data_IF_061984590794
#
_entry.id   IF_061984590794
#
_cell.length_a   1.000
_cell.length_b   1.000
_cell.length_c   1.000
_cell.angle_alpha   90.00
_cell.angle_beta   90.00
_cell.angle_gamma   90.00
#
_symmetry.space_group_name_H-M   'P 1'
#
loop_
_entity.id
_entity.type
_entity.pdbx_description
1 polymer ?
#
# COMPACT_ATOMS: atom_id res chain seq x y z
N UNK A 1 53.66 36.93 26.02
CA UNK A 1 54.09 35.68 25.85
C UNK A 1 52.64 34.67 26.78
N UNK A 2 51.39 34.15 25.90
CA UNK A 2 50.46 32.81 26.69
C UNK A 2 49.64 32.47 25.82
N UNK A 3 49.61 31.19 25.05
CA UNK A 3 48.55 30.69 24.49
C UNK A 3 47.31 30.48 24.95
N UNK A 4 46.53 30.43 24.19
CA UNK A 4 45.31 29.67 25.00
C UNK A 4 44.01 30.04 23.69
N UNK A 5 43.63 29.64 23.16
CA UNK A 5 43.26 28.26 22.76
C UNK A 5 41.89 27.68 21.65
N UNK A 6 41.94 27.60 20.77
CA UNK A 6 40.72 27.01 19.43
C UNK A 6 39.92 25.77 20.20
N UNK A 7 38.78 26.56 20.73
CA UNK A 7 37.59 25.40 20.62
C UNK A 7 36.46 25.33 19.43
N UNK A 8 36.45 24.78 18.27
CA UNK A 8 35.54 24.84 17.32
C UNK A 8 34.11 23.53 18.11
N UNK A 9 33.41 24.74 18.15
CA UNK A 9 32.41 23.57 18.66
C UNK A 9 31.29 23.07 17.49
N UNK A 10 31.71 22.00 17.16
CA UNK A 10 31.29 21.25 16.00
C UNK A 10 29.69 20.67 16.56
N UNK A 11 28.45 21.41 16.48
CA UNK A 11 27.13 20.62 17.08
C UNK A 11 26.69 19.55 16.01
N UNK A 12 26.80 18.98 15.90
CA UNK A 12 26.47 17.44 15.51
C UNK A 12 25.00 17.73 15.58
N UNK A 13 23.77 17.98 14.73
CA UNK A 13 22.59 17.97 14.58
C UNK A 13 22.03 16.52 14.22
N UNK A 14 21.74 16.09 15.09
CA UNK A 14 21.16 14.26 15.25
C UNK A 14 19.52 14.70 14.83
N UNK A 15 19.51 14.23 13.60
CA UNK A 15 18.11 14.31 12.75
C UNK A 15 17.43 12.80 13.30
N UNK A 16 16.64 12.93 14.20
CA UNK A 16 15.73 12.28 15.31
C UNK A 16 14.60 12.42 14.19
N UNK A 17 14.30 11.29 13.42
CA UNK A 17 13.06 10.99 12.94
C UNK A 17 11.92 10.40 13.92
N UNK A 18 11.08 11.91 14.13
CA UNK A 18 10.21 11.70 14.81
C UNK A 18 9.22 10.97 13.88
N UNK A 19 9.07 9.64 14.45
CA UNK A 19 7.49 9.60 13.77
C UNK A 19 6.49 9.84 14.51
N UNK A 20 5.59 10.46 14.23
CA UNK A 20 4.71 11.34 14.40
C UNK A 20 3.68 10.13 14.47
N UNK A 21 3.51 9.37 16.25
CA UNK A 21 2.38 9.00 16.05
C UNK A 21 1.24 9.52 15.53
N UNK A 22 0.91 8.77 14.40
CA UNK A 22 -0.90 8.90 14.21
C UNK A 22 -1.85 8.74 15.34
N UNK A 23 -1.85 9.63 16.19
CA UNK A 23 -2.93 9.69 17.59
C UNK A 23 -4.66 9.35 16.21
N UNK A 24 -4.45 8.50 16.58
CA UNK A 24 -6.22 7.74 16.43
C UNK A 24 -7.22 8.72 17.28
N UNK A 25 -7.49 9.97 17.07
CA UNK A 25 -8.00 10.91 17.66
C UNK A 25 -9.06 9.86 18.05
N UNK A 26 -9.20 9.85 19.63
CA UNK A 26 -10.15 8.92 20.33
C UNK A 26 -11.55 10.15 20.94
N UNK A 27 -12.31 9.95 20.33
CA UNK A 27 -13.62 10.72 20.19
C UNK A 27 -14.37 10.35 21.94
N UNK A 28 -15.08 11.41 22.17
CA UNK A 28 -16.06 11.90 23.25
C UNK A 28 -16.76 10.48 23.03
N UNK A 29 -16.89 9.34 24.23
CA UNK A 29 -18.22 8.47 24.54
C UNK A 29 -19.82 9.06 24.81
N UNK A 30 -20.33 8.19 23.83
CA UNK A 30 -21.81 8.20 23.73
C UNK A 30 -22.56 8.29 24.95
N UNK A 31 -22.52 8.77 25.74
CA UNK A 31 -23.64 8.44 26.74
C UNK A 31 -25.36 8.78 26.47
N UNK A 32 -26.45 7.29 26.31
CA UNK A 32 -27.93 6.69 26.25
C UNK A 32 -28.55 7.00 27.28
N UNK A 33 -29.21 7.68 27.49
CA UNK A 33 -30.44 7.85 29.01
C UNK A 33 -31.81 7.46 28.78
N UNK A 34 -32.49 6.69 29.65
CA UNK A 34 -34.02 6.25 29.51
C UNK A 34 -34.19 6.72 31.30
N UNK A 35 -35.47 7.16 31.16
CA UNK A 35 -35.68 7.61 32.08
C UNK A 35 -37.36 6.63 33.47
N UNK A 36 -37.13 6.13 33.75
CA UNK A 36 -38.42 5.47 34.37
C UNK A 36 -38.85 5.98 35.27
N UNK A 37 -40.10 6.16 35.33
CA UNK A 37 -40.96 6.91 36.40
C UNK A 37 -41.87 6.24 36.84
N UNK A 38 -42.01 6.13 38.28
CA UNK A 38 -43.51 5.72 38.78
C UNK A 38 -44.39 6.49 39.07
N UNK A 39 -45.46 6.84 38.08
CA UNK A 39 -46.93 8.04 38.36
C UNK A 39 -47.55 7.89 39.70
N UNK A 40 -47.32 6.52 40.26
CA UNK A 40 -47.89 6.57 41.63
C UNK A 40 -47.65 6.81 42.57
N UNK A 41 -48.47 8.05 42.88
CA UNK A 41 -48.32 8.57 44.23
C UNK A 41 -48.55 7.57 46.06
N UNK A 42 -48.97 6.38 45.53
CA UNK A 42 -48.95 5.65 47.01
C UNK A 42 -48.27 4.02 46.78
N UNK A 43 -48.37 3.53 45.90
CA UNK A 43 -47.72 2.55 45.77
C UNK A 43 -46.20 2.22 44.88
N UNK A 44 -45.60 1.53 45.66
CA UNK A 44 -44.55 1.14 44.98
C UNK A 44 -44.90 0.00 43.09
N UNK A 45 -43.97 0.57 41.97
CA UNK A 45 -44.28 -0.32 41.02
C UNK A 45 -43.08 -1.03 40.40
N UNK A 46 -43.47 -2.34 39.54
CA UNK A 46 -42.21 -2.90 39.10
C UNK A 46 -42.14 -2.12 37.79
N UNK A 47 -41.33 -2.13 36.80
CA UNK A 47 -41.35 -1.81 35.57
C UNK A 47 -40.04 -1.90 34.78
N UNK A 48 -40.07 -2.24 33.72
CA UNK A 48 -39.26 -3.45 32.87
C UNK A 48 -38.53 -2.08 32.30
N UNK A 49 -37.39 -1.94 31.86
CA UNK A 49 -36.47 -1.12 31.58
C UNK A 49 -36.05 -1.58 30.44
N UNK A 50 -35.74 -1.09 29.37
CA UNK A 50 -35.49 -1.92 27.70
C UNK A 50 -34.67 -0.38 26.83
N UNK A 51 -33.68 -0.16 26.47
CA UNK A 51 -32.61 0.64 25.74
C UNK A 51 -32.25 -0.14 24.26
N UNK A 52 -33.10 -0.04 23.42
CA UNK A 52 -32.10 -0.58 21.67
C UNK A 52 -31.11 0.26 21.54
N UNK A 53 -30.00 0.06 21.50
CA UNK A 53 -28.51 0.34 20.87
C UNK A 53 -28.96 0.43 19.21
N UNK A 54 -28.28 1.44 18.91
CA UNK A 54 -27.99 1.53 17.28
C UNK A 54 -27.03 -0.05 16.74
N UNK A 55 -27.45 -0.07 15.36
CA UNK A 55 -27.19 -1.71 15.04
C UNK A 55 -25.49 -1.66 14.49
N UNK A 56 -25.47 -0.11 14.85
CA UNK A 56 -24.05 0.00 14.89
C UNK A 56 -23.08 -0.84 15.77
N UNK A 57 -23.64 -0.48 16.88
CA UNK A 57 -22.69 -0.52 18.56
C UNK A 57 -22.58 -2.36 18.40
N UNK A 58 -21.04 -2.50 18.66
CA UNK A 58 -21.11 -4.17 19.40
C UNK A 58 -20.85 -3.88 20.84
N UNK A 59 -20.63 -5.51 21.31
CA UNK A 59 -20.77 -5.82 22.60
C UNK A 59 -19.28 -5.05 23.24
N UNK A 60 -18.32 -4.48 22.39
CA UNK A 60 -16.89 -4.07 22.95
C UNK A 60 -16.92 -2.47 22.76
N UNK A 61 -18.17 -2.22 22.28
CA UNK A 61 -18.29 -0.38 22.38
C UNK A 61 -18.65 -0.08 23.73
N UNK A 62 -19.24 -1.10 24.09
CA UNK A 62 -20.09 -0.79 25.59
C UNK A 62 -19.15 -0.36 26.18
N UNK A 63 -19.13 0.92 27.22
CA UNK A 63 -18.10 1.07 28.18
C UNK A 63 -18.69 1.29 29.64
N UNK A 64 -19.89 1.21 29.76
CA UNK A 64 -20.29 1.45 30.67
C UNK A 64 -22.26 1.23 30.59
N UNK A 65 -23.15 0.10 31.63
CA UNK A 65 -24.53 -0.50 31.06
C UNK A 65 -25.15 -0.08 32.44
N UNK A 66 -24.14 0.38 33.63
CA UNK A 66 -24.54 0.09 35.10
C UNK A 66 -24.94 -1.54 35.69
N UNK A 67 -26.29 -1.04 36.27
CA UNK A 67 -27.39 -2.37 36.82
C UNK A 67 -28.00 -2.99 35.52
N UNK A 68 -27.94 -2.42 34.15
CA UNK A 68 -28.48 -3.84 32.99
C UNK A 68 -28.01 -4.65 32.42
N UNK A 69 -28.94 -5.41 32.01
CA UNK A 69 -28.12 -6.78 31.25
C UNK A 69 -27.89 -6.51 29.94
N UNK A 70 -27.23 -6.41 28.82
CA UNK A 70 -26.44 -6.61 27.84
C UNK A 70 -26.92 -8.21 27.31
N UNK A 71 -28.09 -8.10 26.04
CA UNK A 71 -28.60 -9.62 25.13
C UNK A 71 -28.37 -8.80 23.89
N UNK A 72 -28.73 -9.56 22.87
CA UNK A 72 -28.71 -9.48 21.28
C UNK A 72 -30.11 -10.12 20.69
N UNK A 73 -31.17 -9.08 20.51
CA UNK A 73 -31.41 -9.35 19.49
C UNK A 73 -31.42 -9.99 18.44
N UNK A 74 -31.48 -11.37 17.91
CA UNK A 74 -31.98 -11.84 16.95
C UNK A 74 -32.63 -11.11 15.57
N UNK A 75 -33.66 -11.13 16.01
CA UNK A 75 -34.99 -10.85 14.80
C UNK A 75 -33.94 -9.57 13.95
N UNK A 76 -34.23 -8.77 15.18
CA UNK A 76 -33.50 -7.20 14.88
C UNK A 76 -32.03 -6.82 14.60
N UNK A 77 -31.35 -7.89 14.77
CA UNK A 77 -30.05 -8.06 15.00
C UNK A 77 -29.21 -6.43 15.46
N UNK A 78 -29.48 -6.23 16.28
CA UNK A 78 -29.30 -5.57 17.50
C UNK A 78 -28.93 -5.60 19.35
N UNK A 79 -27.89 -5.25 19.89
CA UNK A 79 -27.96 -5.49 21.26
C UNK A 79 -28.69 -4.04 21.81
N UNK A 80 -29.74 -4.70 22.67
CA UNK A 80 -30.49 -3.92 23.69
C UNK A 80 -30.21 -4.22 25.43
N UNK A 81 -30.20 -3.11 25.89
CA UNK A 81 -29.60 -3.58 27.11
C UNK A 81 -31.20 -3.50 27.83
N UNK A 82 -31.11 -4.01 29.17
CA UNK A 82 -32.61 -4.20 29.63
C UNK A 82 -32.53 -4.71 30.72
N UNK A 83 -33.72 -4.46 31.79
CA UNK A 83 -33.70 -4.71 33.29
C UNK A 83 -35.33 -5.14 33.38
N UNK A 84 -35.93 -6.28 33.41
CA UNK A 84 -37.42 -6.86 33.58
C UNK A 84 -37.87 -6.19 35.15
N UNK A 85 -37.21 -5.93 36.44
CA UNK A 85 -37.63 -5.59 37.55
C UNK A 85 -36.84 -4.52 38.40
N UNK A 86 -37.20 -3.64 37.70
CA UNK A 86 -37.13 -2.20 38.57
C UNK A 86 -37.85 -1.93 39.53
N UNK A 87 -38.13 -2.08 40.73
CA UNK A 87 -38.89 -1.87 41.21
C UNK A 87 -38.40 -0.25 41.88
N UNK A 88 -39.51 1.07 41.75
CA UNK A 88 -39.69 2.26 41.89
C UNK A 88 -40.53 2.83 42.68
N UNK A 89 -40.00 3.61 44.26
CA UNK A 89 -41.43 4.10 44.96
C UNK A 89 -42.16 5.41 44.23
N UNK A 90 -42.85 5.17 45.06
CA UNK A 90 -43.95 6.25 44.87
C UNK A 90 -43.58 7.44 44.41
N UNK A 91 -44.06 7.72 43.03
CA UNK A 91 -43.52 9.11 42.26
C UNK A 91 -41.97 9.27 42.55
N UNK A 92 -41.09 7.82 42.37
CA UNK A 92 -39.67 8.17 42.39
C UNK A 92 -39.47 8.24 40.29
N UNK A 93 -38.27 8.62 39.99
CA UNK A 93 -37.83 8.87 38.88
C UNK A 93 -36.60 8.12 39.17
N UNK A 94 -36.12 7.44 38.22
CA UNK A 94 -35.05 6.60 37.98
C UNK A 94 -34.38 6.75 36.86
N UNK A 95 -33.20 7.51 36.50
CA UNK A 95 -32.46 7.80 35.19
C UNK A 95 -31.52 6.74 35.09
N UNK A 96 -31.38 5.40 34.17
CA UNK A 96 -30.33 4.76 33.09
C UNK A 96 -29.48 4.92 32.17
N UNK A 97 -28.11 5.36 32.60
CA UNK A 97 -27.63 5.93 32.02
C UNK A 97 -26.77 4.84 31.30
N UNK A 98 -26.21 4.37 29.65
CA UNK A 98 -25.52 3.67 29.13
C UNK A 98 -24.43 4.19 28.41
N UNK A 99 -23.24 4.28 28.33
CA UNK A 99 -21.99 5.06 27.79
C UNK A 99 -21.38 4.21 26.50
N UNK A 100 -21.50 4.62 25.36
CA UNK A 100 -21.21 3.83 24.18
C UNK A 100 -19.73 4.51 24.00
N UNK A 101 -19.04 3.54 22.95
CA UNK A 101 -18.15 4.60 22.55
C UNK A 101 -18.41 5.05 21.05
N UNK A 102 -18.03 6.19 20.69
CA UNK A 102 -18.69 6.49 19.32
C UNK A 102 -17.53 5.82 18.24
N UNK A 103 -18.48 5.16 17.54
CA UNK A 103 -17.82 4.55 16.43
C UNK A 103 -18.95 5.54 15.23
N UNK A 104 -19.92 6.43 14.95
CA UNK A 104 -20.45 7.01 14.17
C UNK A 104 -19.66 7.95 13.06
N UNK A 105 -18.46 8.00 13.24
CA UNK A 105 -17.43 8.48 12.21
C UNK A 105 -16.77 7.33 11.02
N UNK A 106 -16.01 7.75 9.75
CA UNK A 106 -14.90 7.20 9.10
C UNK A 106 -13.44 7.81 8.94
N UNK A 107 -13.10 7.45 9.37
CA UNK A 107 -11.36 7.38 9.28
C UNK A 107 -10.84 8.27 8.57
N UNK A 108 -10.28 9.68 9.47
CA UNK A 108 -9.32 10.25 8.19
C UNK A 108 -8.54 9.57 7.05
N UNK A 109 -7.83 8.35 7.81
CA UNK A 109 -7.27 7.83 6.70
C UNK A 109 -7.94 7.03 5.55
N UNK A 110 -8.96 6.66 6.03
CA UNK A 110 -9.93 5.84 5.00
C UNK A 110 -10.41 7.04 3.78
N UNK A 111 -10.76 8.48 4.17
CA UNK A 111 -11.17 9.20 3.67
C UNK A 111 -9.52 10.11 2.80
N UNK A 112 -8.64 10.25 3.36
CA UNK A 112 -7.36 10.41 2.57
C UNK A 112 -7.38 9.61 1.79
N UNK A 113 -6.93 8.39 2.05
CA UNK A 113 -6.87 7.36 1.03
C UNK A 113 -7.38 7.13 -0.20
N UNK A 114 -8.93 7.33 0.08
CA UNK A 114 -9.94 7.68 -1.50
C UNK A 114 -9.51 8.80 -1.99
N UNK A 115 -9.40 9.97 -1.35
CA UNK A 115 -8.85 11.24 -1.65
C UNK A 115 -7.66 10.86 -2.81
N UNK A 116 -6.41 10.50 -2.07
CA UNK A 116 -5.39 9.71 -3.04
C UNK A 116 -5.28 9.12 -4.19
N UNK A 117 -6.15 7.88 -4.19
CA UNK A 117 -6.91 7.25 -5.26
C UNK A 117 -7.58 8.14 -6.08
N UNK A 118 -8.23 8.97 -5.93
CA UNK A 118 -8.91 9.91 -6.98
C UNK A 118 -7.98 10.68 -8.10
N UNK A 119 -6.80 11.35 -7.47
CA UNK A 119 -5.71 12.27 -7.28
C UNK A 119 -4.63 11.30 -8.33
N UNK A 120 -4.63 10.05 -8.16
CA UNK A 120 -3.75 9.49 -8.61
C UNK A 120 -4.25 9.07 -10.29
N UNK A 121 -5.23 8.65 -10.37
CA UNK A 121 -6.27 8.39 -11.50
C UNK A 121 -6.63 9.57 -12.25
N UNK A 122 -6.45 10.85 -12.06
CA UNK A 122 -7.27 12.22 -12.40
C UNK A 122 -5.38 12.38 -13.15
N UNK A 123 -4.43 12.60 -12.50
CA UNK A 123 -3.09 12.45 -12.69
C UNK A 123 -2.45 11.28 -14.10
N UNK A 124 -3.18 10.06 -14.05
CA UNK A 124 -2.96 9.27 -15.22
C UNK A 124 -3.36 9.82 -16.52
N UNK A 125 -4.92 9.97 -16.48
CA UNK A 125 -5.79 10.47 -17.43
C UNK A 125 -5.66 12.15 -17.75
N UNK A 126 -4.31 12.62 -17.10
CA UNK A 126 -4.07 13.84 -17.79
C UNK A 126 -3.63 14.34 -19.49
N UNK A 127 -2.86 13.20 -19.85
CA UNK A 127 -2.76 13.25 -20.96
C UNK A 127 -3.50 12.67 -21.98
N UNK A 128 -4.84 11.90 -21.71
CA UNK A 128 -5.37 11.58 -22.23
C UNK A 128 -6.84 12.47 -22.84
N UNK A 129 -7.73 11.48 -23.82
CA UNK A 129 -8.78 12.16 -24.45
C UNK A 129 -9.63 12.43 -23.57
N UNK A 130 -9.54 11.37 -22.20
CA UNK A 130 -10.61 11.57 -21.28
C UNK A 130 -10.43 12.71 -20.16
N UNK A 131 -9.44 13.65 -20.19
CA UNK A 131 -9.16 14.16 -19.35
C UNK A 131 -9.70 15.47 -18.91
N UNK A 132 -10.53 15.54 -19.50
CA UNK A 132 -11.69 16.87 -19.01
C UNK A 132 -12.87 16.11 -18.15
N UNK A 133 -13.29 14.52 -18.31
CA UNK A 133 -14.50 13.82 -18.03
C UNK A 133 -13.63 13.45 -16.35
N UNK A 134 -12.14 13.50 -16.37
CA UNK A 134 -11.30 12.57 -15.22
C UNK A 134 -11.46 13.87 -13.95
N UNK A 135 -11.12 15.19 -14.73
CA UNK A 135 -11.39 16.53 -13.82
C UNK A 135 -12.40 16.80 -12.88
N UNK A 136 -13.74 16.42 -14.24
CA UNK A 136 -14.98 16.95 -13.86
C UNK A 136 -15.85 15.60 -12.64
N UNK A 137 -15.23 14.35 -12.62
CA UNK A 137 -15.36 13.08 -12.20
C UNK A 137 -14.72 13.24 -10.91
N UNK A 138 -13.38 13.40 -10.70
CA UNK A 138 -12.08 13.70 -9.61
C UNK A 138 -12.38 14.89 -8.93
N UNK A 139 -12.84 16.10 -9.30
CA UNK A 139 -13.64 16.82 -8.78
C UNK A 139 -14.62 16.61 -7.74
N UNK A 140 -15.52 16.28 -8.45
CA UNK A 140 -16.95 15.68 -7.70
C UNK A 140 -16.44 14.57 -6.51
N UNK A 141 -16.12 13.84 -6.72
CA UNK A 141 -15.39 13.05 -5.62
C UNK A 141 -14.56 13.53 -4.59
N UNK A 142 -13.46 14.53 -4.89
CA UNK A 142 -12.78 15.40 -3.75
C UNK A 142 -14.15 16.30 -3.18
N UNK A 143 -14.95 16.90 -3.86
CA UNK A 143 -15.84 17.37 -2.69
C UNK A 143 -16.70 16.97 -2.31
N UNK A 144 -16.89 15.81 -2.63
CA UNK A 144 -18.24 15.16 -1.46
C UNK A 144 -16.82 14.69 -0.47
N UNK A 145 -15.95 14.13 -0.47
CA UNK A 145 -14.97 13.58 0.64
C UNK A 145 -14.71 15.26 1.37
N UNK A 146 -14.82 16.42 0.87
CA UNK A 146 -14.80 17.34 1.67
C UNK A 146 -16.07 17.49 2.32
N UNK A 147 -16.89 16.77 1.73
CA UNK A 147 -18.25 17.64 2.22
C UNK A 147 -18.54 16.58 3.50
N UNK A 148 -18.24 15.54 3.46
CA UNK A 148 -18.15 14.05 4.78
C UNK A 148 -17.30 15.06 5.77
N UNK A 149 -16.05 15.03 5.16
CA UNK A 149 -14.97 15.53 6.58
C UNK A 149 -15.76 16.62 7.42
N UNK A 150 -16.59 17.59 6.67
CA UNK A 150 -17.26 19.06 7.15
C UNK A 150 -18.29 18.48 8.44
N UNK A 151 -18.96 17.63 7.51
CA UNK A 151 -20.36 17.02 8.57
C UNK A 151 -19.87 16.23 9.69
N UNK A 152 -18.74 15.71 9.88
CA UNK A 152 -17.59 14.97 10.58
C UNK A 152 -17.16 16.04 12.15
N UNK A 153 -16.73 16.56 11.61
CA UNK A 153 -16.14 18.03 12.02
C UNK A 153 -17.19 18.76 12.56
N UNK A 154 -18.36 18.64 12.53
CA UNK A 154 -19.57 19.75 12.64
C UNK A 154 -20.02 19.29 14.69
N UNK A 155 -19.23 19.94 15.02
CA UNK A 155 -19.29 19.73 16.69
C UNK A 155 -20.56 20.68 17.02
N UNK A 156 -21.31 20.77 16.55
CA UNK A 156 -22.44 21.69 16.71
C UNK A 156 -23.76 20.82 16.39
N UNK A 157 -23.32 19.65 15.96
CA UNK A 157 -24.61 18.77 15.32
C UNK A 157 -25.04 17.60 16.91
N UNK A 158 -26.27 17.81 17.27
CA UNK A 158 -26.56 17.08 18.48
C UNK A 158 -26.37 15.26 17.86
N UNK A 159 -25.70 14.81 19.42
CA UNK A 159 -26.04 13.44 19.56
C UNK A 159 -26.52 12.18 18.17
N UNK A 160 -27.93 12.69 18.90
CA UNK A 160 -28.75 11.92 17.87
C UNK A 160 -28.78 11.77 16.30
N UNK A 161 -28.12 13.00 16.21
CA UNK A 161 -27.97 14.05 14.68
C UNK A 161 -27.05 13.30 13.91
N UNK A 162 -26.23 12.92 14.73
CA UNK A 162 -24.66 12.29 14.83
C UNK A 162 -24.89 10.97 13.53
N UNK A 163 -25.59 10.11 14.52
CA UNK A 163 -25.92 8.99 13.92
C UNK A 163 -26.43 8.85 12.80
N UNK A 164 -27.53 9.67 12.21
CA UNK A 164 -28.06 9.73 10.94
C UNK A 164 -27.07 10.48 9.90
N UNK A 165 -26.17 11.44 10.46
CA UNK A 165 -25.17 11.64 9.72
C UNK A 165 -24.30 10.93 8.91
N UNK A 166 -23.93 10.30 10.11
CA UNK A 166 -22.97 8.95 9.98
C UNK A 166 -23.46 7.79 8.49
N UNK A 167 -24.95 7.31 8.80
CA UNK A 167 -25.56 6.35 7.63
C UNK A 167 -25.57 7.17 6.15
N UNK A 168 -26.05 8.63 6.35
CA UNK A 168 -25.87 9.34 4.96
C UNK A 168 -24.23 9.36 4.42
N UNK A 169 -23.25 9.42 5.45
CA UNK A 169 -21.74 9.55 4.48
C UNK A 169 -21.15 8.26 4.26
N UNK A 170 -22.42 6.94 4.55
CA UNK A 170 -21.76 5.96 4.41
C UNK A 170 -22.82 5.58 2.96
N UNK A 171 -23.90 6.20 2.99
CA UNK A 171 -24.40 6.85 0.97
C UNK A 171 -23.57 7.01 0.37
N UNK A 172 -22.88 8.23 0.71
CA UNK A 172 -22.48 9.08 0.00
C UNK A 172 -20.92 8.55 -0.56
N UNK A 173 -20.42 7.53 0.49
CA UNK A 173 -19.14 7.13 0.35
C UNK A 173 -19.51 6.02 -0.61
N UNK A 174 -20.40 5.12 -1.51
CA UNK A 174 -21.17 4.25 -1.84
C UNK A 174 -20.62 4.50 -3.07
N UNK A 175 -21.32 6.27 -3.48
CA UNK A 175 -21.71 7.14 -4.78
C UNK A 175 -20.17 7.30 -4.85
N UNK A 176 -18.82 7.69 -3.89
CA UNK A 176 -17.82 8.24 -4.39
C UNK A 176 -16.78 6.78 -4.67
N UNK A 177 -17.01 5.55 -4.55
CA UNK A 177 -16.64 4.72 -4.90
C UNK A 177 -17.34 3.92 -5.88
N UNK A 178 -18.38 3.78 -6.67
CA UNK A 178 -18.47 4.32 -7.74
C UNK A 178 -17.98 5.20 -8.71
N UNK A 179 -17.87 5.94 -8.51
CA UNK A 179 -17.30 7.32 -9.45
C UNK A 179 -15.78 7.11 -9.58
N UNK A 180 -14.96 6.56 -8.67
CA UNK A 180 -13.87 5.94 -8.51
C UNK A 180 -13.89 5.02 -9.73
N UNK A 181 -14.76 4.04 -9.40
CA UNK A 181 -14.81 2.74 -10.38
C UNK A 181 -15.20 3.37 -11.87
N UNK A 182 -15.44 4.44 -12.03
CA UNK A 182 -15.84 5.44 -13.08
C UNK A 182 -14.38 5.72 -14.00
N UNK A 183 -13.83 6.85 -12.85
CA UNK A 183 -12.82 7.04 -13.40
C UNK A 183 -11.33 5.94 -13.51
N UNK A 184 -11.60 4.52 -12.72
CA UNK A 184 -10.41 3.95 -12.98
C UNK A 184 -10.92 2.98 -14.10
N UNK A 185 -12.40 2.50 -14.97
CA UNK A 185 -12.79 2.22 -16.49
C UNK A 185 -12.31 3.26 -17.21
N UNK A 186 -12.34 4.76 -17.38
CA UNK A 186 -11.69 5.48 -18.19
C UNK A 186 -10.18 5.42 -18.74
N UNK A 187 -9.48 4.80 -17.61
CA UNK A 187 -7.98 4.60 -17.22
C UNK A 187 -7.75 3.43 -18.20
N UNK A 188 -8.81 2.52 -17.85
CA UNK A 188 -8.95 1.44 -18.93
C UNK A 188 -8.69 1.40 -20.53
N UNK A 189 -9.71 2.62 -20.60
CA UNK A 189 -10.27 3.10 -22.32
C UNK A 189 -9.02 3.65 -22.82
N UNK A 190 -7.91 4.48 -21.91
CA UNK A 190 -6.73 5.39 -22.65
C UNK A 190 -5.55 4.35 -22.74
N UNK A 191 -5.78 2.95 -22.21
CA UNK A 191 -4.72 2.11 -22.27
C UNK A 191 -3.40 2.06 -21.37
N UNK A 192 -4.10 2.59 -19.91
CA UNK A 192 -3.81 2.74 -18.87
C UNK A 192 -4.07 0.98 -18.02
N UNK A 193 -2.88 0.66 -17.37
CA UNK A 193 -2.97 -0.84 -16.34
C UNK A 193 -3.68 0.00 -15.42
N UNK A 194 -4.46 -0.87 -14.41
CA UNK A 194 -4.72 -0.03 -12.82
C UNK A 194 -3.77 -0.88 -12.44
N UNK A 195 -2.75 -0.11 -12.20
CA UNK A 195 -1.81 -0.43 -10.95
C UNK A 195 -1.98 -1.15 -9.95
N UNK A 196 -1.73 -1.53 -8.87
CA UNK A 196 -1.87 -1.83 -7.40
C UNK A 196 -1.24 -0.62 -6.60
N UNK A 197 -1.90 -0.20 -5.50
CA UNK A 197 -1.19 0.89 -5.00
C UNK A 197 -0.44 0.25 -4.40
N UNK A 198 -0.16 -0.93 -4.28
CA UNK A 198 0.88 -0.96 -3.32
C UNK A 198 2.36 -1.21 -4.37
N UNK A 199 2.19 -0.75 -5.03
CA UNK A 199 3.61 -0.59 -6.08
C UNK A 199 3.92 0.53 -6.50
N UNK A 200 3.26 1.53 -5.74
CA UNK A 200 3.58 2.87 -6.26
C UNK A 200 4.28 3.25 -5.06
N UNK A 201 4.20 2.78 -3.83
CA UNK A 201 5.42 3.35 -2.87
C UNK A 201 6.58 2.65 -2.77
N UNK A 202 6.61 1.69 -3.28
CA UNK A 202 8.06 0.93 -3.09
C UNK A 202 9.12 2.35 -3.56
N UNK A 203 10.30 2.56 -2.81
CA UNK A 203 11.51 3.16 -2.85
C UNK A 203 12.22 3.08 -4.15
N UNK A 204 11.91 1.39 -4.70
CA UNK A 204 12.49 1.24 -5.92
C UNK A 204 11.84 2.12 -6.96
N UNK A 205 12.52 3.49 -7.37
CA UNK A 205 13.16 3.80 -8.35
C UNK A 205 13.99 3.32 -8.45
N UNK A 206 13.91 2.30 -9.43
CA UNK A 206 15.03 1.53 -10.09
C UNK A 206 15.19 2.54 -11.64
N UNK A 207 15.42 3.12 -11.67
CA UNK A 207 15.51 4.29 -12.88
C UNK A 207 16.25 3.00 -13.81
N UNK A 208 15.27 2.81 -14.94
CA UNK A 208 15.62 1.90 -15.76
C UNK A 208 17.32 2.75 -16.59
N UNK A 209 17.78 1.42 -16.71
CA UNK A 209 19.15 2.10 -17.19
C UNK A 209 18.75 2.93 -18.48
N UNK A 210 19.16 4.72 -18.40
CA UNK A 210 19.23 4.95 -19.51
C UNK A 210 20.29 4.44 -20.75
N UNK A 211 19.85 4.48 -22.23
CA UNK A 211 20.05 3.72 -23.39
C UNK A 211 21.81 4.34 -23.36
N UNK A 212 21.80 5.38 -22.54
CA UNK A 212 23.68 5.85 -22.56
C UNK A 212 24.20 5.03 -21.61
N UNK A 213 24.15 4.13 -20.36
CA UNK A 213 24.62 3.31 -19.19
C UNK A 213 24.52 1.90 -20.54
N UNK A 214 23.62 1.62 -20.80
CA UNK A 214 23.92 -0.07 -21.79
C UNK A 214 25.15 0.39 -23.08
N UNK A 215 25.17 1.94 -23.84
CA UNK A 215 25.78 1.59 -24.86
C UNK A 215 27.50 1.15 -23.90
N UNK A 216 27.71 2.52 -22.67
CA UNK A 216 28.65 2.43 -22.42
C UNK A 216 29.08 1.07 -21.65
N UNK A 217 28.71 0.27 -21.51
CA UNK A 217 29.03 -0.85 -20.65
C UNK A 217 29.22 -2.02 -21.98
N UNK A 218 28.07 -2.04 -22.81
CA UNK A 218 28.77 -2.91 -24.19
C UNK A 218 30.04 -2.35 -24.60
N UNK A 219 31.00 -1.11 -24.73
CA UNK A 219 31.86 -0.50 -25.25
C UNK A 219 33.08 -1.30 -24.12
N UNK A 220 33.00 -0.96 -22.71
CA UNK A 220 33.81 -1.38 -21.93
C UNK A 220 33.91 -3.03 -21.91
N UNK A 221 33.06 -3.84 -22.30
CA UNK A 221 33.08 -5.11 -22.48
C UNK A 221 34.13 -5.22 -23.68
N UNK A 222 33.92 -4.63 -24.89
CA UNK A 222 34.31 -4.75 -26.36
C UNK A 222 35.70 -4.44 -25.96
N UNK A 223 36.39 -3.58 -25.42
CA UNK A 223 37.68 -2.77 -25.36
C UNK A 223 38.41 -3.89 -24.18
N UNK A 224 37.56 -4.24 -23.27
CA UNK A 224 38.31 -5.48 -22.42
C UNK A 224 38.56 -6.90 -23.17
N UNK A 225 37.75 -7.42 -24.25
CA UNK A 225 37.79 -8.35 -25.21
C UNK A 225 39.07 -8.38 -26.23
N UNK A 226 39.16 -6.85 -26.56
CA UNK A 226 40.75 -6.53 -27.62
C UNK A 226 41.51 -6.31 -26.56
N UNK A 227 41.65 -6.13 -25.67
CA UNK A 227 43.18 -5.99 -24.56
C UNK A 227 43.48 -7.54 -24.13
N UNK A 228 42.28 -8.66 -23.56
CA UNK A 228 42.77 -9.33 -23.84
C UNK A 228 43.24 -10.28 -24.49
N UNK A 229 42.65 -10.19 -26.27
CA UNK A 229 42.97 -11.04 -27.47
C UNK A 229 44.62 -10.03 -27.95
N UNK A 230 44.84 -8.72 -27.70
CA UNK A 230 46.09 -8.43 -27.68
C UNK A 230 47.42 -9.00 -27.05
N UNK A 231 46.95 -9.18 -25.74
CA UNK A 231 47.54 -10.15 -24.74
C UNK A 231 48.47 -11.19 -24.81
N UNK A 232 46.70 -12.16 -25.28
CA UNK A 232 47.40 -13.52 -26.12
C UNK A 232 48.22 -13.31 -27.37
N UNK A 233 47.65 -12.44 -28.16
CA UNK A 233 48.57 -12.28 -29.65
C UNK A 233 50.31 -12.12 -29.39
N UNK A 234 50.44 -11.21 -28.54
CA UNK A 234 51.86 -10.52 -28.49
C UNK A 234 52.37 -12.12 -27.67
N UNK A 235 51.56 -13.04 -26.56
CA UNK A 235 52.17 -14.13 -25.79
C UNK A 235 52.66 -14.80 -27.11
N UNK A 236 51.84 -15.03 -27.66
CA UNK A 236 51.89 -15.90 -29.40
C UNK A 236 53.26 -15.10 -30.12
N UNK A 237 53.58 -14.21 -30.26
CA UNK A 237 54.57 -13.52 -31.20
C UNK A 237 55.74 -13.43 -30.67
N UNK A 238 55.81 -13.74 -29.12
CA UNK A 238 56.93 -14.35 -28.68
C UNK A 238 57.44 -15.61 -28.15
N UNK A 239 56.54 -16.48 -28.67
CA UNK A 239 56.59 -18.18 -28.74
C UNK A 239 57.16 -18.35 -30.24
N UNK A 240 56.83 -18.02 -31.18
CA UNK A 240 57.17 -17.77 -32.53
C UNK A 240 58.75 -18.11 -32.83
N UNK A 241 59.19 -16.54 -32.38
CA UNK A 241 60.75 -16.07 -32.11
C UNK A 241 61.50 -17.08 -31.56
N UNK A 242 61.62 -18.27 -30.59
CA UNK A 242 62.22 -19.31 -29.90
C UNK A 242 61.94 -20.59 -31.02
N UNK A 243 61.43 -20.74 -32.03
CA UNK A 243 61.34 -21.83 -32.78
C UNK A 243 62.35 -21.41 -34.03
N UNK A 244 62.78 -20.66 -33.95
CA UNK A 244 63.57 -20.34 -35.36
C UNK A 244 65.26 -21.20 -34.70
N UNK A 245 65.56 -21.71 -33.69
CA UNK A 245 66.85 -21.84 -33.17
C UNK A 245 66.60 -23.79 -32.90
N UNK A 246 66.24 -24.26 -34.11
CA UNK A 246 66.30 -25.75 -34.12
C UNK A 246 66.81 -26.34 -34.81
N UNK A 247 68.29 -26.41 -35.34
CA UNK A 247 69.24 -27.31 -36.25
C UNK A 247 68.18 -27.87 -37.08
N UNK A 248 68.46 -28.27 -38.74
CA UNK A 248 69.49 -28.41 -39.30
C UNK A 248 70.72 -29.37 -38.45
N UNK A 249 70.44 -31.03 -38.70
CA UNK A 249 70.98 -31.65 -38.55
C UNK A 249 70.96 -32.58 -40.50
N UNK A 250 72.37 -32.76 -40.90
CA UNK A 250 72.75 -33.33 -42.31
C UNK A 250 72.15 -34.70 -42.56
N UNK A 251 71.98 -34.95 -43.83
CA UNK A 251 71.58 -36.39 -44.54
C UNK A 251 72.69 -37.20 -43.72
N UNK A 252 72.12 -38.88 -43.81
CA UNK A 252 72.36 -40.03 -43.66
C UNK A 252 71.55 -40.85 -44.04
N UNK A 253 71.85 -41.08 -45.32
CA UNK A 253 71.82 -42.48 -45.66
C UNK A 253 71.08 -42.59 -47.31
N UNK A 254 72.34 -43.66 -48.00
CA UNK A 254 72.39 -43.80 -49.24
C UNK A 254 71.41 -44.30 -50.33
N UNK A 255 71.53 -43.78 -51.58
CA UNK A 255 70.81 -44.07 -52.39
C UNK A 255 71.00 -45.44 -53.17
N UNK A 256 69.77 -46.29 -53.24
CA UNK A 256 69.60 -47.07 -54.36
C UNK A 256 68.22 -47.31 -54.95
N UNK A 257 68.73 -47.48 -56.50
CA UNK A 257 67.77 -47.17 -57.26
C UNK A 257 66.33 -48.01 -57.44
N UNK A 258 66.08 -47.77 -58.59
CA UNK A 258 64.55 -48.71 -58.80
C UNK A 258 64.45 -49.64 -59.69
N UNK A 259 63.55 -50.63 -59.50
CA UNK A 259 62.01 -50.65 -60.95
C UNK A 259 60.95 -50.49 -60.30
N UNK A 260 60.36 -50.40 -61.61
CA UNK A 260 59.18 -50.16 -62.30
C UNK A 260 58.61 -51.55 -61.72
N UNK A 261 57.33 -51.85 -61.00
CA UNK A 261 56.23 -52.31 -61.93
C UNK A 261 54.52 -52.23 -61.67
N UNK A 262 53.88 -51.96 -62.54
CA UNK A 262 52.64 -52.08 -62.98
C UNK A 262 51.61 -52.81 -61.75
N UNK A 263 50.41 -52.21 -61.72
CA UNK A 263 48.89 -52.84 -61.20
C UNK A 263 47.69 -52.35 -60.18
N UNK A 264 47.06 -52.07 -61.60
CA UNK A 264 45.57 -51.68 -61.74
C UNK A 264 45.26 -51.85 -60.14
N UNK A 265 43.85 -51.06 -59.75
CA UNK A 265 42.50 -51.34 -59.05
C UNK A 265 41.95 -52.58 -59.18
N UNK A 266 40.53 -52.82 -58.66
CA UNK A 266 39.49 -51.49 -58.22
C UNK A 266 38.93 -52.44 -56.56
N UNK A 267 37.67 -52.00 -56.13
CA UNK A 267 37.00 -52.12 -55.53
C UNK A 267 36.91 -52.61 -54.02
N UNK A 268 36.07 -52.35 -52.71
CA UNK A 268 34.86 -52.11 -53.08
C UNK A 268 34.14 -52.41 -51.93
N UNK A 269 32.21 -51.34 -51.62
CA UNK A 269 31.86 -52.38 -50.53
C UNK A 269 31.91 -51.56 -49.34
N UNK A 270 30.36 -51.27 -48.79
CA UNK A 270 30.20 -50.68 -47.29
C UNK A 270 29.28 -51.81 -46.70
N UNK A 271 29.44 -51.87 -45.26
CA UNK A 271 28.66 -52.67 -44.70
C UNK A 271 28.54 -51.79 -43.22
N UNK A 272 26.89 -51.70 -43.11
CA UNK A 272 26.45 -51.01 -41.58
C UNK A 272 26.50 -50.04 -40.74
#
# INVERSE_FOLDING_TARGET
>A
MRRQGVAMMVAAALVGGMTVPVCAAEREPMTMRVVAVNPSAEKAKTVPVRIDLPQEIKPGDIIDHGDLEVEFDTERSLYFVHKEDVTLSPKQTRIFEVVVKDVWFIPDTDLAGLRNHAQILMKRLEKSEYRDAALQLGGTIVSRLDDIQKMQDDESVARKQRIGAYRRNLLALQTIKEDLARLEKLLSFAGGPPVPQMLEESPLKSDAPSTTTTWLVIFLIVIFMGLLAGQFFFTWQRRLKTVSGFSNEPEAFPNEGPPEDGGAAPRGGPER
#
